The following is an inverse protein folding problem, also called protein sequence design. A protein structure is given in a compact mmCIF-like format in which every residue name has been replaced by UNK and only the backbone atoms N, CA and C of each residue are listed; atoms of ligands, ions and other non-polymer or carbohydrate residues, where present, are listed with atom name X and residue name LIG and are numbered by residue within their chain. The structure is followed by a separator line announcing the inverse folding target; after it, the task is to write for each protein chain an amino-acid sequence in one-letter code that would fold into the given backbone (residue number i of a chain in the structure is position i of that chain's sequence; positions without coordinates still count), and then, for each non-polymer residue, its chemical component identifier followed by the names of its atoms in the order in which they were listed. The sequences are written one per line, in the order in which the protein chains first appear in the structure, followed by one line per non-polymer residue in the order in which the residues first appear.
data_IF_609140735534
#
_entry.id   IF_609140735534
#
_cell.length_a   1.000
_cell.length_b   1.000
_cell.length_c   1.000
_cell.angle_alpha   90.00
_cell.angle_beta   90.00
_cell.angle_gamma   90.00
#
_symmetry.space_group_name_H-M   'P 1'
#
loop_
_entity.id
_entity.type
_entity.pdbx_description
1 polymer ?
#
# COMPACT_ATOMS: atom_id res chain seq x y z
N UNK A 1 1.32 -3.39 13.24
CA UNK A 1 2.49 -2.95 13.36
C UNK A 1 3.27 -2.12 14.12
N UNK A 2 4.29 -2.22 14.68
CA UNK A 2 5.21 -1.59 15.66
C UNK A 2 6.22 -0.68 15.16
N UNK A 3 6.50 0.47 15.96
CA UNK A 3 7.65 1.22 15.41
C UNK A 3 8.34 1.41 16.54
N UNK A 4 9.83 1.81 16.14
CA UNK A 4 10.52 1.72 17.15
C UNK A 4 11.34 2.86 16.74
N UNK A 5 12.40 3.52 17.87
CA UNK A 5 13.35 4.41 17.42
C UNK A 5 13.94 4.27 18.24
N UNK A 6 15.21 3.95 17.48
CA UNK A 6 16.49 3.44 18.12
C UNK A 6 17.65 5.58 18.26
N UNK A 7 18.13 5.67 19.81
CA UNK A 7 18.85 7.01 20.20
C UNK A 7 19.94 6.38 21.08
N UNK A 8 21.46 6.06 20.39
CA UNK A 8 22.48 5.31 20.77
C UNK A 8 22.13 4.04 20.25
N UNK A 9 22.46 3.65 21.50
CA UNK A 9 22.23 1.98 21.54
C UNK A 9 21.18 1.37 21.98
N UNK A 10 19.97 2.47 22.75
CA UNK A 10 18.69 2.28 22.62
C UNK A 10 17.57 2.38 22.00
N UNK A 11 17.01 0.84 21.80
CA UNK A 11 15.65 1.08 20.70
C UNK A 11 14.56 1.60 22.17
N UNK A 12 13.90 2.27 21.30
CA UNK A 12 12.46 2.59 22.57
C UNK A 12 11.14 2.24 21.84
N UNK A 13 9.86 1.81 21.90
CA UNK A 13 8.84 1.73 21.58
C UNK A 13 8.04 2.42 21.34
N UNK A 14 7.79 3.64 19.94
CA UNK A 14 7.39 4.90 19.94
C UNK A 14 5.71 4.64 19.49
N UNK A 15 5.01 3.58 18.61
CA UNK A 15 4.00 3.58 18.27
C UNK A 15 3.65 2.18 18.02
N UNK A 16 2.60 1.89 18.14
CA UNK A 16 1.41 0.99 17.20
C UNK A 16 0.62 1.22 16.45
N UNK A 17 1.12 0.73 14.96
CA UNK A 17 0.24 1.46 14.13
C UNK A 17 -0.69 0.09 13.37
N UNK A 18 -1.82 0.73 12.73
CA UNK A 18 -3.03 0.02 12.51
C UNK A 18 -3.45 0.60 11.30
N UNK A 19 -3.98 -0.34 10.36
CA UNK A 19 -5.07 0.36 9.04
C UNK A 19 -6.51 0.99 10.15
N UNK A 20 -6.88 2.00 9.19
CA UNK A 20 -8.08 2.29 9.73
C UNK A 20 -9.63 1.39 9.77
N UNK A 21 -9.03 0.74 8.37
CA UNK A 21 -10.56 -0.61 8.76
C UNK A 21 -9.87 -2.11 8.70
N UNK A 22 -9.72 -2.25 9.54
CA UNK A 22 -9.20 -3.49 10.08
C UNK A 22 -10.17 -4.77 9.62
N UNK A 23 -9.67 -5.39 8.83
CA UNK A 23 -10.87 -6.63 8.50
C UNK A 23 -9.42 -7.73 8.25
N UNK A 24 -10.36 -9.07 8.77
CA UNK A 24 -9.57 -10.05 8.79
C UNK A 24 -9.23 -10.52 7.62
N UNK A 25 -7.83 -11.29 7.65
CA UNK A 25 -6.87 -11.37 6.34
C UNK A 25 -6.87 -10.26 5.11
N UNK A 26 -6.46 -8.96 5.44
CA UNK A 26 -6.20 -8.14 4.73
C UNK A 26 -4.33 -8.03 4.49
N UNK A 27 -4.03 -8.69 5.35
CA UNK A 27 -2.09 -8.99 5.25
C UNK A 27 -1.91 -7.56 5.44
N UNK A 28 -2.86 -6.65 6.60
CA UNK A 28 -1.69 -5.28 6.62
C UNK A 28 -0.51 -5.94 7.61
N UNK A 29 0.55 -5.17 7.15
CA UNK A 29 1.93 -4.63 7.27
C UNK A 29 2.83 -6.30 6.66
N UNK A 30 2.55 -6.84 5.23
CA UNK A 30 2.68 -7.51 4.78
C UNK A 30 4.15 -7.30 3.70
N UNK A 31 4.09 -5.92 3.45
CA UNK A 31 5.00 -4.96 2.98
C UNK A 31 5.37 -3.48 3.55
N UNK A 32 6.73 -3.33 3.94
CA UNK A 32 6.69 -2.01 4.71
C UNK A 32 8.15 -1.23 3.75
N UNK A 33 7.53 -0.13 3.57
CA UNK A 33 9.02 1.28 3.30
C UNK A 33 8.58 2.82 3.91
N UNK A 34 9.73 3.18 4.01
CA UNK A 34 9.75 4.58 5.34
C UNK A 34 11.03 5.00 4.66
N UNK A 35 10.68 6.08 4.60
CA UNK A 35 11.33 7.44 4.25
C UNK A 35 12.33 7.96 4.88
N UNK A 36 13.78 8.44 4.06
CA UNK A 36 15.02 8.37 4.74
C UNK A 36 14.95 9.33 6.14
N UNK A 37 13.98 10.21 6.16
CA UNK A 37 13.88 10.96 7.18
C UNK A 37 13.13 10.31 8.24
N UNK A 38 12.51 8.92 8.04
CA UNK A 38 11.78 8.10 8.89
C UNK A 38 10.12 8.33 9.37
N UNK A 39 9.89 9.62 8.37
CA UNK A 39 8.47 10.50 8.83
C UNK A 39 7.31 9.90 8.32
N UNK A 40 8.26 9.50 7.28
CA UNK A 40 6.46 9.03 5.88
C UNK A 40 6.88 7.27 5.91
N UNK A 41 5.62 6.78 6.14
CA UNK A 41 5.81 5.39 6.32
C UNK A 41 4.81 4.57 4.96
N UNK A 42 4.65 3.62 4.17
CA UNK A 42 3.98 3.00 3.47
C UNK A 42 4.04 1.42 4.04
N UNK A 43 2.37 1.07 3.99
CA UNK A 43 2.05 -0.13 4.21
C UNK A 43 0.92 -1.02 3.54
N UNK A 44 2.08 -2.56 2.87
CA UNK A 44 0.77 -3.07 1.99
C UNK A 44 -0.31 -3.67 2.94
N UNK A 45 -1.37 -3.94 2.42
CA UNK A 45 -2.16 -4.95 2.96
C UNK A 45 -2.94 -5.69 1.40
N UNK A 46 -2.12 -6.66 1.25
CA UNK A 46 -2.28 -7.16 -0.41
C UNK A 46 -3.81 -7.93 -0.60
N UNK A 47 -4.25 -7.89 0.65
CA UNK A 47 -5.13 -8.57 0.40
C UNK A 47 -6.99 -8.02 0.96
N UNK A 48 -6.26 -6.78 1.11
CA UNK A 48 -7.92 -5.64 1.58
C UNK A 48 -8.52 -6.06 0.52
N UNK A 49 -9.69 -5.75 0.86
CA UNK A 49 -11.27 -6.23 -0.45
C UNK A 49 -11.72 -4.97 -0.66
N UNK A 50 -11.45 -3.91 -0.78
CA UNK A 50 -12.62 -2.87 -1.15
C UNK A 50 -12.38 -2.76 -2.22
N UNK A 51 -13.34 -2.79 -3.55
CA UNK A 51 -13.31 -2.30 -4.33
C UNK A 51 -13.05 -0.87 -5.03
N UNK A 52 -12.50 -0.04 -3.96
CA UNK A 52 -12.15 1.78 -4.53
C UNK A 52 -11.05 1.26 -5.54
N UNK A 53 -10.97 2.56 -5.97
CA UNK A 53 -9.88 3.04 -6.92
C UNK A 53 -8.99 4.51 -6.48
N UNK A 54 -8.02 4.71 -6.77
CA UNK A 54 -7.03 5.71 -6.90
C UNK A 54 -6.94 5.92 -5.13
N UNK A 55 -7.11 7.08 -4.51
CA UNK A 55 -6.66 7.46 -3.27
C UNK A 55 -7.88 8.16 -2.50
N UNK A 56 -7.74 7.44 -1.15
CA UNK A 56 -9.12 7.91 -0.12
C UNK A 56 -10.47 7.60 -0.67
N UNK A 57 -10.44 6.60 -1.96
CA UNK A 57 -11.75 5.88 -1.90
C UNK A 57 -12.23 5.04 -0.51
N UNK A 58 -13.74 4.79 -1.19
CA UNK A 58 -14.40 3.91 0.15
C UNK A 58 -13.55 2.46 0.84
N UNK A 59 -13.31 2.95 1.88
CA UNK A 59 -12.45 1.66 2.61
C UNK A 59 -13.09 0.58 3.31
N UNK A 60 -14.73 1.12 3.41
CA UNK A 60 -15.73 0.38 4.19
C UNK A 60 -16.11 -0.92 3.05
N UNK A 61 -16.29 -0.82 1.96
CA UNK A 61 -16.34 -2.11 0.69
C UNK A 61 -15.36 -3.15 1.00
N UNK A 62 -15.99 -4.43 0.77
CA UNK A 62 -15.37 -5.70 0.59
C UNK A 62 -15.96 -6.68 -0.40
N UNK A 63 -15.90 -5.36 -1.65
CA UNK A 63 -16.51 -6.36 -3.27
C UNK A 63 -15.33 -6.85 -4.53
N UNK A 64 -14.00 -6.38 -3.73
CA UNK A 64 -13.20 -6.94 -4.69
C UNK A 64 -12.30 -7.88 -3.42
N UNK A 65 -12.20 -8.99 -3.43
CA UNK A 65 -11.34 -10.06 -2.74
C UNK A 65 -10.37 -9.79 -3.18
N UNK A 66 -9.40 -9.77 -2.51
CA UNK A 66 -7.53 -9.60 -2.57
C UNK A 66 -7.08 -8.39 -3.60
N UNK A 67 -8.17 -7.67 -3.54
CA UNK A 67 -7.65 -6.52 -4.51
C UNK A 67 -6.50 -5.64 -3.87
N UNK A 68 -6.23 -5.71 -2.65
CA UNK A 68 -5.18 -5.27 -2.04
C UNK A 68 -4.99 -3.64 -1.97
N UNK A 69 -4.43 -2.95 -1.00
CA UNK A 69 -4.26 -1.91 -0.55
C UNK A 69 -2.92 -1.44 -0.32
N UNK A 70 -2.54 -0.01 -0.18
CA UNK A 70 -1.26 0.73 0.70
C UNK A 70 -1.95 1.55 1.85
N UNK A 71 -1.48 1.94 2.71
CA UNK A 71 -1.53 2.76 3.68
C UNK A 71 -0.36 3.60 3.95
N UNK A 72 -0.74 4.92 3.54
CA UNK A 72 0.35 6.09 4.03
C UNK A 72 0.31 6.32 5.31
N UNK A 73 1.10 6.66 5.95
CA UNK A 73 1.18 6.95 7.69
C UNK A 73 2.46 7.97 7.41
N UNK A 74 1.92 9.70 8.46
CA UNK A 74 3.10 10.27 8.06
C UNK A 74 2.93 10.55 9.49
N UNK A 75 4.46 10.70 10.15
CA UNK A 75 4.96 11.19 11.40
C UNK A 75 4.83 12.84 11.63
N UNK A 76 4.26 13.17 12.68
CA UNK A 76 4.54 14.47 12.98
C UNK A 76 5.40 14.07 14.63
N UNK A 77 6.21 15.19 14.55
CA UNK A 77 6.82 14.41 16.57
C UNK A 77 6.79 13.75 16.89
N UNK A 78 5.76 12.78 17.62
CA UNK A 78 6.01 11.12 17.91
C UNK A 78 4.48 10.44 17.63
N UNK A 79 3.49 11.42 17.07
CA UNK A 79 2.52 10.66 16.16
C UNK A 79 2.24 10.25 15.23
N UNK A 80 1.76 9.39 15.09
CA UNK A 80 1.64 8.51 13.38
C UNK A 80 0.04 8.70 13.07
N UNK A 81 0.28 9.00 11.99
CA UNK A 81 -1.57 9.27 11.47
C UNK A 81 -1.60 9.03 10.14
N UNK A 82 -2.71 8.25 9.89
CA UNK A 82 -2.86 7.70 8.53
C UNK A 82 -3.04 8.79 7.39
N UNK A 83 -2.18 8.95 6.63
CA UNK A 83 -2.35 10.39 5.54
C UNK A 83 -3.36 9.84 4.31
N UNK A 84 -3.25 8.44 3.63
CA UNK A 84 -3.83 8.20 2.82
C UNK A 84 -4.03 6.78 2.77
N UNK A 85 -5.31 6.15 1.75
CA UNK A 85 -5.56 4.71 1.69
C UNK A 85 -5.28 4.76 0.39
N UNK A 86 -4.91 4.09 -0.51
CA UNK A 86 -3.84 3.23 -1.70
C UNK A 86 -4.45 2.53 -2.58
N UNK A 87 -4.98 2.69 -3.34
CA UNK A 87 -5.78 1.68 -4.62
C UNK A 87 -5.09 1.74 -5.72
N UNK A 88 -5.01 0.37 -6.50
CA UNK A 88 -4.78 0.68 -8.19
C UNK A 88 -5.71 1.51 -8.55
N UNK A 89 -5.44 2.11 -9.88
CA UNK A 89 -6.29 2.73 -10.59
C UNK A 89 -7.42 1.88 -11.46
N UNK A 90 -7.37 1.00 -11.30
CA UNK A 90 -7.70 -0.51 -12.10
C UNK A 90 -8.32 -1.34 -11.19
N UNK A 91 -8.33 -1.06 -10.00
CA UNK A 91 -8.57 -2.27 -8.67
C UNK A 91 -9.69 -3.41 -9.09
N UNK A 92 -8.94 -4.34 -9.26
CA UNK A 92 -9.92 -5.76 -9.63
C UNK A 92 -9.77 -6.89 -8.44
N UNK A 93 -10.36 -7.94 -8.17
CA UNK A 93 -10.33 -8.75 -7.19
C UNK A 93 -8.96 -9.93 -7.72
N UNK A 94 -8.53 -10.10 -6.49
CA UNK A 94 -7.24 -11.29 -6.79
C UNK A 94 -5.37 -10.27 -6.71
N UNK A 95 -5.63 -8.95 -7.49
CA UNK A 95 -4.87 -8.67 -8.17
C UNK A 95 -3.46 -8.60 -6.80
N UNK A 96 -4.02 -8.39 -5.83
CA UNK A 96 -2.96 -8.40 -4.44
C UNK A 96 -2.16 -6.85 -4.89
N UNK A 97 -2.56 -6.02 -4.65
CA UNK A 97 -1.85 -4.97 -4.84
C UNK A 97 -1.13 -4.24 -3.47
N UNK A 98 -0.26 -3.69 -3.22
CA UNK A 98 0.61 -3.88 -2.08
C UNK A 98 1.34 -4.67 -1.30
N UNK A 99 1.75 -5.72 -2.74
CA UNK A 99 2.32 -6.81 -2.34
C UNK A 99 4.13 -6.39 -2.04
N UNK A 100 4.02 -5.77 -2.60
CA UNK A 100 5.73 -4.67 -2.69
C UNK A 100 5.27 -3.26 -2.72
N UNK A 101 5.83 -2.94 -2.12
CA UNK A 101 6.24 -1.17 -1.72
C UNK A 101 7.62 -0.80 -1.43
N UNK A 102 7.91 0.15 -2.15
CA UNK A 102 8.92 1.43 -2.28
C UNK A 102 8.69 2.95 -2.27
N UNK A 103 9.34 3.11 -1.16
CA UNK A 103 9.16 4.67 -1.05
C UNK A 103 10.56 5.57 -0.95
N UNK A 104 10.49 6.51 -2.26
CA UNK A 104 11.39 7.32 -2.12
C UNK A 104 12.06 7.94 -0.86
N UNK A 105 13.44 8.17 -0.66
CA UNK A 105 14.12 9.08 0.38
C UNK A 105 13.27 10.54 1.05
N UNK A 106 12.64 11.17 0.54
CA UNK A 106 12.05 12.25 0.68
C UNK A 106 10.94 11.82 0.62
N UNK A 107 10.20 10.60 0.56
CA UNK A 107 8.87 10.37 0.57
C UNK A 107 8.02 10.64 -0.34
N UNK A 108 8.16 10.96 -1.18
CA UNK A 108 7.45 12.05 -1.98
C UNK A 108 7.06 10.92 -3.68
N UNK A 109 7.46 10.01 -3.87
CA UNK A 109 6.99 8.97 -4.70
C UNK A 109 6.75 7.66 -4.04
N UNK A 110 5.79 6.76 -4.67
CA UNK A 110 5.58 5.41 -4.12
C UNK A 110 5.35 4.48 -4.97
N UNK A 111 6.22 3.58 -5.25
CA UNK A 111 5.75 2.48 -5.92
C UNK A 111 5.03 1.36 -5.42
N UNK A 112 4.39 0.48 -5.98
CA UNK A 112 3.54 -0.33 -5.38
C UNK A 112 3.32 -1.55 -6.42
N UNK A 113 3.77 -2.80 -6.30
CA UNK A 113 3.16 -3.67 -6.86
C UNK A 113 2.05 -4.68 -6.65
N UNK A 114 1.42 -4.74 -7.86
CA UNK A 114 0.39 -5.59 -7.87
C UNK A 114 1.07 -7.12 -8.50
N UNK A 115 1.53 -7.97 -8.20
CA UNK A 115 1.72 -9.39 -9.05
C UNK A 115 1.19 -10.01 -9.37
N UNK A 116 -0.35 -10.28 -9.11
CA UNK A 116 -0.96 -10.83 -9.95
C UNK A 116 -2.33 -9.84 -10.65
N UNK A 117 -2.19 -9.12 -11.05
CA UNK A 117 -2.80 -8.21 -11.75
C UNK A 117 -2.60 -8.51 -13.45
N UNK A 118 -3.82 -8.52 -14.31
CA UNK A 118 -3.93 -8.68 -15.40
C UNK A 118 -3.91 -7.66 -16.06
N UNK A 119 -3.15 -7.96 -16.99
CA UNK A 119 -2.71 -6.72 -18.59
C UNK A 119 -2.16 -6.75 -19.45
N UNK A 120 -2.06 -6.87 -20.62
CA UNK A 120 -0.96 -7.21 -21.95
C UNK A 120 -0.40 -5.82 -21.98
N UNK A 121 -0.92 -4.65 -21.60
CA UNK A 121 -0.22 -3.40 -21.53
C UNK A 121 1.43 -3.60 -21.35
N UNK A 122 2.12 -2.68 -22.60
CA UNK A 122 3.74 -2.55 -22.69
C UNK A 122 3.84 -1.07 -22.25
N UNK A 123 4.73 -0.93 -21.96
CA UNK A 123 5.74 0.29 -21.28
C UNK A 123 4.91 0.90 -20.30
N UNK A 124 5.03 2.41 -20.32
CA UNK A 124 4.29 3.03 -19.17
C UNK A 124 2.98 3.91 -19.52
N UNK A 125 1.93 4.16 -18.83
CA UNK A 125 0.49 4.12 -19.21
C UNK A 125 0.12 3.47 -20.40
N UNK A 126 0.34 2.39 -20.71
CA UNK A 126 -0.21 1.55 -21.20
C UNK A 126 -1.73 1.51 -20.89
N UNK A 127 -2.38 0.32 -21.66
CA UNK A 127 -3.97 0.11 -21.44
C UNK A 127 -4.52 -0.82 -20.20
N UNK A 128 -4.36 0.15 -19.50
CA UNK A 128 -5.01 -1.16 -17.63
C UNK A 128 -6.02 -1.58 -17.67
N UNK A 129 -6.86 -1.66 -18.90
CA UNK A 129 -8.35 -2.19 -19.07
C UNK A 129 -8.32 -3.47 -19.84
N UNK A 130 -6.94 -3.85 -20.15
CA UNK A 130 -6.99 -4.75 -21.62
C UNK A 130 -6.50 -6.12 -20.60
N UNK A 131 -7.18 -7.11 -20.32
CA UNK A 131 -7.66 -8.27 -19.30
C UNK A 131 -6.30 -9.71 -19.81
N UNK A 132 -6.35 -9.17 -21.00
CA UNK A 132 -5.70 -10.39 -22.00
C UNK A 132 -4.78 -11.05 -21.75
N UNK A 133 -3.62 -10.83 -21.08
CA UNK A 133 -2.33 -11.73 -20.22
C UNK A 133 -3.23 -11.88 -18.57
N UNK A 134 -3.42 -13.25 -18.53
CA UNK A 134 -3.25 -13.02 -17.01
C UNK A 134 -2.13 -13.43 -16.17
N UNK A 135 -2.14 -12.57 -14.90
CA UNK A 135 -1.21 -12.39 -13.33
C UNK A 135 0.62 -11.83 -14.06
N UNK A 136 0.14 -11.12 -15.12
CA UNK A 136 1.43 -10.23 -15.91
C UNK A 136 1.68 -9.44 -15.19
N UNK A 137 0.99 -9.29 -13.85
CA UNK A 137 1.52 -8.05 -13.16
C UNK A 137 1.39 -6.30 -13.32
N UNK A 138 1.08 -5.69 -12.40
CA UNK A 138 2.06 -4.14 -12.75
C UNK A 138 2.56 -3.46 -11.63
N UNK A 139 3.06 -2.50 -11.71
CA UNK A 139 3.39 -1.07 -10.60
C UNK A 139 2.85 -0.29 -10.91
N UNK A 140 2.43 0.29 -10.29
CA UNK A 140 2.00 1.81 -9.97
C UNK A 140 2.64 2.93 -9.33
N UNK A 141 2.90 4.21 -9.97
CA UNK A 141 3.53 4.93 -9.34
C UNK A 141 2.42 6.12 -8.61
N UNK A 142 2.92 6.42 -7.40
CA UNK A 142 2.55 7.72 -6.64
C UNK A 142 2.79 8.81 -6.77
#
# INVERSE_FOLDING_TARGET
MYVFTRTGSTWSHQAYVKSSNTAAGSRFGSSIALSGDGNTLAVGAARERSNATGINGDQASTAAANSGAVYVFKRTASTWTQQSYVKASNTASNYDFGWSVALSSDGSTLAVGAKSEDSNAVGINGDQVNNASNNSGAVYIY
#
